data_IF_905433384028
#
_entry.id   IF_905433384028
#
_cell.length_a   1.000
_cell.length_b   1.000
_cell.length_c   1.000
_cell.angle_alpha   90.00
_cell.angle_beta   90.00
_cell.angle_gamma   90.00
#
_symmetry.space_group_name_H-M   'P 1'
#
loop_
_entity.id
_entity.type
_entity.pdbx_description
1 polymer ?
#
# COMPACT_ATOMS: atom_id res chain seq x y z
N UNK A 1 -8.76 17.98 -37.89
CA UNK A 1 -10.05 17.53 -36.99
C UNK A 1 -9.72 16.53 -36.07
N UNK A 2 -9.45 15.58 -36.97
CA UNK A 2 -8.97 13.96 -36.05
C UNK A 2 -8.04 14.39 -34.58
N UNK A 3 -7.15 15.24 -34.98
CA UNK A 3 -6.04 15.42 -34.14
C UNK A 3 -6.71 16.07 -32.47
N UNK A 4 -7.67 16.83 -32.84
CA UNK A 4 -8.58 17.34 -31.47
C UNK A 4 -9.11 16.63 -30.60
N UNK A 5 -9.64 15.32 -31.08
CA UNK A 5 -10.34 14.45 -30.55
C UNK A 5 -9.25 13.35 -29.62
N UNK A 6 -8.15 13.16 -30.65
CA UNK A 6 -7.55 12.74 -29.70
C UNK A 6 -6.71 13.24 -28.80
N UNK A 7 -6.69 14.47 -28.77
CA UNK A 7 -6.22 15.26 -27.70
C UNK A 7 -6.89 15.38 -26.38
N UNK A 8 -8.10 15.53 -26.60
CA UNK A 8 -9.35 15.70 -25.92
C UNK A 8 -9.47 13.94 -24.97
N UNK A 9 -9.36 13.08 -25.85
CA UNK A 9 -9.50 11.58 -25.37
C UNK A 9 -8.15 11.30 -24.43
N UNK A 10 -6.76 11.72 -25.31
CA UNK A 10 -5.82 11.77 -24.14
C UNK A 10 -5.75 12.52 -22.64
N UNK A 11 -6.55 13.71 -22.44
CA UNK A 11 -6.52 14.25 -21.28
C UNK A 11 -8.13 13.92 -20.71
N UNK A 12 -8.61 12.66 -21.11
CA UNK A 12 -9.63 12.22 -20.37
C UNK A 12 -8.99 10.57 -19.54
N UNK A 13 -7.80 10.55 -19.98
CA UNK A 13 -7.33 9.47 -19.52
C UNK A 13 -7.01 9.40 -17.78
N UNK A 14 -7.64 8.51 -17.04
CA UNK A 14 -7.12 9.04 -15.75
C UNK A 14 -5.94 9.34 -15.23
N UNK A 15 -5.36 9.50 -14.46
CA UNK A 15 -4.18 10.25 -13.53
C UNK A 15 -4.07 8.63 -12.75
N UNK A 16 -3.40 7.63 -13.57
CA UNK A 16 -3.26 6.42 -12.55
C UNK A 16 -1.77 6.95 -11.56
N UNK A 17 -1.72 7.85 -10.94
CA UNK A 17 -0.98 8.54 -10.41
C UNK A 17 0.05 6.98 -9.27
N UNK A 18 0.92 6.21 -9.68
CA UNK A 18 1.54 5.68 -8.88
C UNK A 18 2.06 6.19 -7.47
N UNK A 19 1.92 5.34 -6.60
CA UNK A 19 2.05 5.57 -5.13
C UNK A 19 3.62 5.65 -5.00
N UNK A 20 4.29 7.03 -4.72
CA UNK A 20 5.52 7.25 -4.83
C UNK A 20 6.10 6.53 -3.16
N UNK A 21 7.19 5.05 -3.54
CA UNK A 21 7.59 4.12 -2.37
C UNK A 21 8.92 4.51 -2.15
N UNK A 22 9.29 4.47 -0.61
CA UNK A 22 10.80 3.88 -0.50
C UNK A 22 10.97 3.36 0.13
N UNK A 23 12.15 2.54 0.47
CA UNK A 23 13.12 1.72 0.67
C UNK A 23 13.50 2.78 2.31
N UNK A 24 13.07 1.77 3.02
CA UNK A 24 13.45 2.13 4.83
C UNK A 24 15.08 1.96 4.90
N UNK A 25 15.98 1.73 3.68
CA UNK A 25 17.48 1.80 4.27
C UNK A 25 17.55 1.66 2.28
N UNK A 26 17.72 2.58 1.90
CA UNK A 26 18.15 2.92 0.48
C UNK A 26 19.78 1.81 0.06
N UNK A 27 20.36 1.25 1.26
CA UNK A 27 21.54 0.68 0.60
C UNK A 27 21.29 -0.81 0.82
N UNK A 28 20.19 -0.82 1.53
CA UNK A 28 19.57 -2.56 2.03
C UNK A 28 19.46 -2.94 0.50
N UNK A 29 19.62 -4.79 1.23
CA UNK A 29 19.38 -5.67 0.01
C UNK A 29 18.60 -6.39 -0.03
N UNK A 30 17.21 -5.75 -0.16
CA UNK A 30 16.25 -7.07 -0.01
C UNK A 30 15.56 -8.29 -0.70
N UNK A 31 15.41 -9.24 0.09
CA UNK A 31 15.08 -10.59 -0.49
C UNK A 31 13.48 -10.25 -1.29
N UNK A 32 12.95 -9.30 -0.97
CA UNK A 32 11.56 -8.89 -1.53
C UNK A 32 11.78 -7.84 -1.96
N UNK A 33 11.57 -7.39 -3.16
CA UNK A 33 11.30 -6.26 -4.08
C UNK A 33 10.21 -5.61 -4.16
N UNK A 34 9.59 -4.45 -3.87
CA UNK A 34 8.68 -4.07 -3.82
C UNK A 34 8.24 -2.66 -5.13
N UNK A 35 7.59 -3.55 -6.77
CA UNK A 35 7.90 -2.42 -7.34
C UNK A 35 6.74 -1.56 -7.78
N UNK A 36 5.57 -1.68 -7.18
CA UNK A 36 4.27 -1.22 -6.92
C UNK A 36 3.38 -1.27 -5.84
N UNK A 37 2.83 -0.13 -5.58
CA UNK A 37 1.37 -0.06 -4.65
C UNK A 37 0.19 0.73 -5.48
N UNK A 38 -0.57 0.39 -4.82
CA UNK A 38 -2.29 0.76 -5.72
C UNK A 38 -3.20 0.64 -4.25
N UNK A 39 -3.76 2.01 -4.22
CA UNK A 39 -4.78 2.44 -3.10
C UNK A 39 -5.99 2.67 -3.44
N UNK A 40 -6.79 1.88 -3.42
CA UNK A 40 -8.57 2.05 -3.94
C UNK A 40 -9.28 2.11 -2.76
N UNK A 41 -10.25 3.21 -2.41
CA UNK A 41 -10.07 4.80 -3.25
C UNK A 41 -8.90 5.47 -2.88
N UNK A 42 -8.69 6.60 -3.77
CA UNK A 42 -7.64 7.23 -3.66
C UNK A 42 -8.39 8.58 -3.59
N UNK A 43 -8.53 9.69 -2.99
CA UNK A 43 -7.93 9.44 -1.15
C UNK A 43 -8.66 8.62 -0.71
N UNK A 44 -8.18 7.66 0.28
CA UNK A 44 -8.93 6.79 1.25
C UNK A 44 -10.22 7.28 1.83
N UNK A 45 -11.20 6.51 2.33
CA UNK A 45 -12.11 7.69 2.62
C UNK A 45 -12.81 6.90 4.04
N UNK A 46 -12.80 7.69 5.03
CA UNK A 46 -13.30 6.75 6.05
C UNK A 46 -14.18 5.86 6.14
N UNK A 47 -14.18 4.93 7.01
CA UNK A 47 -15.67 3.99 6.98
C UNK A 47 -16.12 3.13 5.91
N UNK A 48 -15.09 3.14 4.86
CA UNK A 48 -15.28 2.48 3.96
C UNK A 48 -14.07 1.74 3.43
N UNK A 49 -14.29 0.63 2.98
CA UNK A 49 -13.43 -0.46 2.43
C UNK A 49 -12.08 0.43 1.67
N UNK A 50 -11.20 0.11 2.27
CA UNK A 50 -9.38 0.56 1.52
C UNK A 50 -8.85 -0.55 1.15
N UNK A 51 -8.51 -0.68 0.21
CA UNK A 51 -7.52 -1.88 -0.61
C UNK A 51 -6.42 -1.32 -0.57
N UNK A 52 -5.41 -1.86 -0.45
CA UNK A 52 -3.90 -1.58 -0.78
C UNK A 52 -3.36 -2.93 -1.68
N UNK A 53 -2.74 -2.60 -2.92
CA UNK A 53 -1.93 -3.91 -3.50
C UNK A 53 -0.56 -3.16 -3.81
N UNK A 54 -0.38 -4.59 -3.75
CA UNK A 54 1.49 -4.09 -3.17
C UNK A 54 2.10 -5.18 -4.29
N UNK A 55 2.35 -4.91 -5.21
CA UNK A 55 2.74 -5.48 -6.33
C UNK A 55 4.36 -6.17 -5.89
N UNK A 56 5.11 -6.80 -5.47
CA UNK A 56 6.65 -7.53 -5.25
C UNK A 56 7.09 -8.28 -6.18
N UNK A 57 8.02 -8.47 -6.01
CA UNK A 57 8.83 -10.06 -6.24
C UNK A 57 10.00 -10.65 -5.15
N UNK A 58 9.83 -11.63 -5.42
CA UNK A 58 11.00 -12.29 -4.57
C UNK A 58 11.97 -13.18 -5.13
N UNK A 59 12.92 -13.32 -4.79
CA UNK A 59 14.41 -14.11 -5.02
C UNK A 59 14.23 -15.40 -4.58
N UNK A 60 13.20 -15.79 -3.69
CA UNK A 60 13.34 -16.96 -3.29
C UNK A 60 12.18 -17.38 -2.42
N UNK A 61 11.87 -18.59 -2.06
CA UNK A 61 10.22 -18.99 -1.68
C UNK A 61 9.93 -18.99 -0.45
N UNK A 62 8.89 -18.29 -0.26
CA UNK A 62 8.50 -17.76 1.17
C UNK A 62 7.49 -18.82 1.91
N UNK A 63 7.55 -19.68 2.58
CA UNK A 63 6.76 -20.44 3.22
C UNK A 63 5.56 -19.97 4.55
N UNK A 64 6.34 -19.26 5.12
CA UNK A 64 5.25 -17.93 6.44
C UNK A 64 6.34 -16.78 6.35
N UNK A 65 5.52 -16.24 7.51
CA UNK A 65 6.49 -14.86 7.45
C UNK A 65 5.08 -13.87 7.97
N UNK A 66 5.90 -12.77 8.39
CA UNK A 66 4.48 -11.84 8.70
C UNK A 66 4.76 -10.70 8.89
N UNK A 67 3.66 -10.09 8.44
CA UNK A 67 3.79 -8.04 7.91
C UNK A 67 3.42 -7.18 8.95
N UNK A 68 4.43 -6.30 9.31
CA UNK A 68 4.07 -5.39 10.54
C UNK A 68 3.57 -3.97 9.24
N UNK A 69 2.68 -3.66 9.49
CA UNK A 69 2.25 -2.60 9.32
C UNK A 69 1.75 -1.25 10.31
N UNK A 70 2.63 0.23 9.96
CA UNK A 70 2.81 1.20 11.10
C UNK A 70 2.17 2.55 10.51
N UNK A 71 1.56 3.36 11.05
CA UNK A 71 1.05 4.25 10.18
C UNK A 71 1.74 5.42 11.12
N UNK A 72 1.68 6.52 10.33
CA UNK A 72 2.42 7.69 11.37
C UNK A 72 1.46 8.75 10.44
N UNK A 73 1.15 10.04 11.30
CA UNK A 73 0.18 11.31 11.35
C UNK A 73 1.06 12.36 12.11
N UNK A 74 1.86 13.32 10.64
CA UNK A 74 2.51 14.38 12.05
C UNK A 74 3.79 13.94 13.02
N UNK A 75 4.39 12.63 11.90
CA UNK A 75 5.75 12.50 12.89
C UNK A 75 5.31 11.27 14.07
N UNK A 76 3.94 10.99 14.50
CA UNK A 76 3.63 10.46 15.27
C UNK A 76 2.95 9.26 14.94
N UNK A 77 3.35 8.00 15.89
CA UNK A 77 3.05 6.62 15.08
C UNK A 77 1.44 6.66 15.93
N UNK A 78 0.55 6.47 14.87
CA UNK A 78 -0.99 6.22 15.58
C UNK A 78 -1.60 4.86 15.89
N UNK A 79 -0.46 3.92 14.75
CA UNK A 79 -1.25 2.68 14.62
C UNK A 79 -0.53 1.92 14.10
N UNK A 80 -0.20 0.18 14.84
CA UNK A 80 0.13 -0.72 14.64
C UNK A 80 -0.17 -1.97 14.46
N UNK A 81 -0.38 -2.47 13.11
CA UNK A 81 -0.73 -3.68 12.98
C UNK A 81 0.56 -4.82 12.72
N UNK A 82 -0.07 -6.19 12.91
CA UNK A 82 0.79 -7.05 12.61
C UNK A 82 -0.13 -8.68 12.10
N UNK A 83 0.18 -8.59 11.27
CA UNK A 83 -0.70 -10.02 10.22
C UNK A 83 0.65 -11.03 9.95
N UNK A 84 -0.43 -12.40 9.97
CA UNK A 84 0.52 -13.22 9.24
C UNK A 84 0.40 -13.40 7.21
N UNK A 85 1.46 -13.57 7.44
CA UNK A 85 1.53 -13.10 5.76
C UNK A 85 1.08 -14.29 4.95
N UNK A 86 0.71 -15.17 5.37
CA UNK A 86 -0.15 -16.63 4.77
C UNK A 86 -1.80 -16.12 4.95
N UNK A 87 -2.26 -15.21 5.67
CA UNK A 87 -2.99 -14.83 5.64
C UNK A 87 -3.79 -14.04 4.60
N UNK A 88 -2.54 -12.71 4.74
CA UNK A 88 -2.83 -12.00 3.64
C UNK A 88 -2.61 -12.59 1.62
N UNK A 89 -1.88 -13.87 1.91
CA UNK A 89 -1.69 -13.87 0.25
C UNK A 89 -1.32 -16.01 0.75
N UNK A 90 -1.71 -16.41 -0.15
CA UNK A 90 -1.45 -17.73 -0.09
C UNK A 90 0.20 -18.49 0.24
N UNK A 91 -0.12 -18.94 1.17
CA UNK A 91 0.91 -19.42 0.94
C UNK A 91 1.43 -21.28 0.40
N UNK A 92 2.74 -21.65 0.63
CA UNK A 92 4.26 -21.23 0.44
C UNK A 92 4.15 -20.32 -0.78
N UNK A 93 4.78 -19.08 -0.85
CA UNK A 93 5.00 -18.39 -2.29
C UNK A 93 6.02 -18.44 -3.29
N UNK A 94 5.84 -18.70 -3.76
CA UNK A 94 6.94 -19.12 -5.02
C UNK A 94 7.97 -17.86 -5.51
N UNK A 95 8.88 -18.57 -5.21
CA UNK A 95 9.94 -17.17 -6.18
C UNK A 95 9.55 -16.71 -7.55
N UNK A 96 9.50 -15.28 -7.58
CA UNK A 96 8.73 -14.73 -8.87
C UNK A 96 8.19 -13.63 -8.47
N UNK A 97 7.05 -12.80 -8.75
CA UNK A 97 6.25 -11.81 -8.75
C UNK A 97 4.98 -12.09 -8.21
N UNK A 98 4.62 -11.93 -7.29
CA UNK A 98 3.20 -11.85 -6.30
C UNK A 98 3.01 -10.34 -6.18
N UNK A 99 1.10 -10.58 -5.71
CA UNK A 99 0.40 -9.02 -5.26
C UNK A 99 -0.10 -9.48 -3.75
N UNK A 100 0.53 -8.82 -2.90
CA UNK A 100 -0.39 -9.07 -1.86
C UNK A 100 -1.64 -8.01 -1.66
N UNK A 101 -2.54 -8.17 -1.28
CA UNK A 101 -3.98 -7.39 -1.36
C UNK A 101 -4.19 -7.62 0.16
N UNK A 102 -4.39 -6.46 0.81
CA UNK A 102 -4.65 -5.72 2.21
C UNK A 102 -5.95 -5.12 2.25
N UNK A 103 -6.94 -5.48 2.63
CA UNK A 103 -8.44 -4.33 2.46
C UNK A 103 -8.67 -4.29 4.10
N UNK A 104 -9.17 -3.27 3.82
CA UNK A 104 -9.31 -2.66 5.53
C UNK A 104 -10.01 -1.29 5.55
N UNK A 105 -11.14 -1.41 6.89
CA UNK A 105 -11.81 0.07 7.02
C UNK A 105 -11.31 0.98 8.15
N UNK A 106 -11.11 1.84 8.11
CA UNK A 106 -10.38 2.88 9.06
C UNK A 106 -11.87 3.60 9.53
N UNK A 107 -12.03 3.67 11.15
CA UNK A 107 -12.90 4.36 11.55
C UNK A 107 -13.75 5.26 11.14
N UNK A 108 -15.03 5.73 11.15
CA UNK A 108 -15.57 7.56 9.98
C UNK A 108 -14.53 8.24 10.98
N UNK A 109 -14.20 8.37 12.59
CA UNK A 109 -14.13 9.69 12.92
C UNK A 109 -12.64 10.02 12.67
N UNK A 110 -11.81 9.11 11.58
CA UNK A 110 -9.86 9.10 11.26
C UNK A 110 -9.91 10.55 10.72
N UNK A 111 -9.22 11.49 11.34
CA UNK A 111 -8.62 12.70 10.83
C UNK A 111 -8.35 12.29 9.18
N UNK A 112 -9.23 13.53 8.53
CA UNK A 112 -8.34 13.66 7.53
C UNK A 112 -6.86 14.12 7.20
N UNK A 113 -6.07 13.68 5.85
CA UNK A 113 -4.72 14.60 6.09
C UNK A 113 -4.03 13.70 5.07
N UNK A 114 -2.33 13.83 5.51
CA UNK A 114 -1.55 13.10 4.69
C UNK A 114 -0.92 12.07 5.88
N UNK A 115 -1.22 11.19 5.57
CA UNK A 115 -0.58 9.61 6.68
C UNK A 115 0.93 9.47 5.89
N UNK A 116 2.08 8.44 6.59
CA UNK A 116 3.11 7.78 6.31
C UNK A 116 2.56 6.27 6.73
N UNK A 117 3.02 5.66 5.62
CA UNK A 117 2.41 4.14 5.74
C UNK A 117 3.59 3.63 5.67
N UNK A 118 4.24 2.62 6.60
CA UNK A 118 5.69 1.74 6.76
C UNK A 118 5.04 -0.07 6.61
N UNK A 119 5.61 -0.47 5.75
CA UNK A 119 5.15 -1.78 5.92
C UNK A 119 6.63 -2.59 5.93
N UNK A 120 6.54 -3.29 6.99
CA UNK A 120 8.03 -4.23 6.94
C UNK A 120 7.55 -5.68 6.92
N UNK A 121 8.40 -6.54 6.14
CA UNK A 121 7.79 -7.91 6.15
C UNK A 121 9.14 -8.20 6.38
N UNK A 122 8.70 -9.47 7.01
CA UNK A 122 9.38 -10.60 8.08
C UNK A 122 9.24 -12.44 7.97
N UNK A 123 10.68 -12.47 7.56
CA UNK A 123 10.10 -14.55 7.71
C UNK A 123 9.95 -14.68 9.15
N UNK A 124 10.05 -16.23 9.30
CA UNK A 124 9.75 -16.82 10.48
C UNK A 124 10.97 -16.76 11.50
N UNK A 125 11.98 -16.25 10.79
CA UNK A 125 13.22 -15.81 12.24
C UNK A 125 13.44 -14.97 12.49
N UNK A 126 12.71 -13.58 12.09
CA UNK A 126 12.80 -12.44 12.21
C UNK A 126 13.88 -11.24 11.52
N UNK A 127 14.05 -12.08 10.14
CA UNK A 127 14.84 -11.20 9.66
C UNK A 127 14.10 -10.40 8.49
N UNK A 128 14.33 -9.58 8.06
CA UNK A 128 13.57 -8.73 7.22
C UNK A 128 13.22 -8.90 5.66
N UNK A 129 12.62 -9.04 5.19
CA UNK A 129 12.76 -9.61 3.70
C UNK A 129 12.54 -8.38 2.92
N UNK A 130 11.77 -7.22 3.45
CA UNK A 130 11.44 -5.81 2.82
C UNK A 130 11.29 -4.92 3.99
N UNK A 131 11.61 -3.53 3.56
CA UNK A 131 10.68 -2.51 4.37
C UNK A 131 10.50 -1.10 3.46
N UNK A 132 9.63 -0.78 2.90
CA UNK A 132 9.26 0.08 2.23
C UNK A 132 8.10 1.34 2.91
N UNK A 133 8.26 2.47 2.58
CA UNK A 133 7.22 3.79 3.47
C UNK A 133 7.01 4.36 2.51
N UNK A 134 5.57 4.71 2.41
CA UNK A 134 4.68 5.47 1.13
C UNK A 134 3.74 6.47 1.98
N UNK A 135 3.59 7.70 1.28
CA UNK A 135 2.43 8.59 1.66
C UNK A 135 1.40 8.06 1.12
N UNK A 136 0.32 8.37 1.78
CA UNK A 136 -1.10 8.40 1.32
C UNK A 136 -2.07 9.19 1.85
N UNK A 137 -3.28 9.68 1.44
CA UNK A 137 -3.98 10.40 1.98
C UNK A 137 -5.36 10.21 2.51
N UNK A 138 -6.07 10.61 3.95
CA UNK A 138 -7.45 9.87 3.91
C UNK A 138 -8.11 11.48 3.57
N UNK A 139 -9.11 11.48 2.82
CA UNK A 139 -9.67 12.12 2.46
C UNK A 139 -11.29 12.58 3.61
N UNK A 140 -11.93 13.15 3.61
CA UNK A 140 -13.34 13.74 4.16
C UNK A 140 -13.87 12.23 4.51
N UNK A 141 -15.06 12.19 5.38
CA UNK A 141 -15.42 11.02 5.69
C UNK A 141 -17.11 11.11 4.35
N UNK A 142 -17.84 10.49 4.29
CA UNK A 142 -19.24 10.24 3.52
C UNK A 142 -19.93 11.55 3.91
N UNK A 143 -20.23 11.61 5.57
CA UNK A 143 -20.77 12.89 6.03
C UNK A 143 -20.88 14.37 4.97
N UNK A 144 -19.45 14.45 4.54
CA UNK A 144 -19.00 15.50 3.73
C UNK A 144 -19.93 15.89 2.69
N UNK A 145 -20.66 14.54 2.02
CA UNK A 145 -20.83 14.41 0.54
C UNK A 145 -22.70 13.88 0.47
N UNK A 146 -23.27 14.30 2.06
CA UNK A 146 -24.34 13.99 2.04
C UNK A 146 -24.79 15.80 2.62
N UNK A 147 -24.47 16.35 2.27
CA UNK A 147 -24.60 17.64 1.90
C UNK A 147 -25.04 18.58 1.55
#
# INVERSE_FOLDING_TARGET
MGSLRVLAFALLLPLVCATHIKYCDNSGDYAVKVTDVKISPNPVVPGKPTTFDISASTGQNLSNGKVVIRVTFFGVQVHTETHDLCEEISCPIAAGKFVLSHTQSLPVFTPPGLYTLRITMEDDLNEQLTCISFNFRIGFGSLVFNS
#
